data_IF_259157831959
#
_entry.id   IF_259157831959
#
_cell.length_a   1.000
_cell.length_b   1.000
_cell.length_c   1.000
_cell.angle_alpha   90.00
_cell.angle_beta   90.00
_cell.angle_gamma   90.00
#
_symmetry.space_group_name_H-M   'P 1'
#
loop_
_entity.id
_entity.type
_entity.pdbx_description
1 polymer ?
#
# COMPACT_ATOMS: atom_id res chain seq x y z
N UNK A 1 -22.78 -18.38 -5.28
CA UNK A 1 -21.17 -18.03 -5.36
C UNK A 1 -20.88 -17.26 -4.47
N UNK A 2 -19.90 -16.78 -3.70
CA UNK A 2 -19.74 -15.70 -3.05
C UNK A 2 -18.95 -14.94 -3.58
N UNK A 3 -18.76 -13.40 -4.08
CA UNK A 3 -17.76 -12.66 -5.16
C UNK A 3 -16.89 -12.16 -3.46
N UNK A 4 -15.34 -12.61 -3.30
CA UNK A 4 -14.60 -12.30 -2.46
C UNK A 4 -13.66 -11.04 -3.12
N UNK A 5 -13.21 -9.70 -2.37
CA UNK A 5 -12.32 -8.79 -2.99
C UNK A 5 -11.21 -8.82 -1.68
N UNK A 6 -10.07 -8.52 -1.95
CA UNK A 6 -9.07 -8.89 -1.82
C UNK A 6 -8.14 -7.74 -1.97
N UNK A 7 -7.64 -6.82 -1.23
CA UNK A 7 -6.48 -6.01 -1.37
C UNK A 7 -5.39 -6.66 -1.94
N UNK A 8 -4.63 -6.09 -3.00
CA UNK A 8 -3.62 -6.85 -3.68
C UNK A 8 -2.25 -5.57 -3.79
N UNK A 9 -1.34 -6.06 -2.82
CA UNK A 9 -0.08 -5.12 -2.72
C UNK A 9 0.69 -4.82 -4.06
N UNK A 10 0.83 -3.20 -4.09
CA UNK A 10 1.44 -2.53 -5.63
C UNK A 10 2.74 -3.16 -5.85
N UNK A 11 3.44 -3.93 -5.31
CA UNK A 11 4.19 -4.96 -5.04
C UNK A 11 4.53 -6.14 -6.34
N UNK A 12 3.25 -6.53 -6.55
CA UNK A 12 2.70 -7.43 -7.21
C UNK A 12 3.01 -6.89 -8.81
N UNK A 13 3.17 -5.59 -9.03
CA UNK A 13 2.62 -5.16 -10.21
C UNK A 13 4.01 -4.86 -10.85
N UNK A 14 5.23 -4.55 -9.92
CA UNK A 14 6.49 -3.99 -10.21
C UNK A 14 7.04 -5.16 -10.25
N UNK A 15 7.19 -5.50 -11.61
CA UNK A 15 8.29 -6.50 -11.83
C UNK A 15 9.88 -6.40 -12.14
N UNK A 16 10.09 -5.00 -12.31
CA UNK A 16 11.83 -4.05 -12.10
C UNK A 16 11.35 -2.45 -11.99
N UNK A 17 12.44 -2.32 -11.31
CA UNK A 17 12.51 -0.61 -10.30
C UNK A 17 13.30 -0.02 -11.46
N UNK A 18 12.91 0.95 -12.03
CA UNK A 18 13.10 1.71 -13.17
C UNK A 18 14.16 2.85 -12.78
N UNK A 19 15.33 3.02 -13.51
CA UNK A 19 15.83 4.38 -12.63
C UNK A 19 15.53 5.77 -12.55
N UNK A 20 15.45 6.33 -11.06
CA UNK A 20 15.10 8.02 -11.27
C UNK A 20 13.66 7.11 -10.88
N UNK A 21 13.03 6.36 -10.49
CA UNK A 21 11.99 6.40 -9.68
C UNK A 21 11.75 7.40 -8.20
N UNK A 22 10.68 8.12 -8.17
CA UNK A 22 10.40 8.92 -6.99
C UNK A 22 10.69 7.87 -5.86
N UNK A 23 11.62 8.56 -4.82
CA UNK A 23 11.49 8.34 -3.49
C UNK A 23 11.49 8.92 -2.24
N UNK A 24 10.90 8.77 -1.84
CA UNK A 24 10.60 9.50 -0.10
C UNK A 24 12.07 10.24 0.33
N UNK A 25 12.24 11.11 0.45
CA UNK A 25 12.85 11.82 1.61
C UNK A 25 13.33 10.17 2.97
N UNK A 26 14.77 10.26 3.54
CA UNK A 26 14.98 9.78 4.36
C UNK A 26 14.08 9.32 5.55
N UNK A 27 13.93 10.65 6.25
CA UNK A 27 12.66 10.43 7.26
C UNK A 27 11.19 10.40 6.81
N UNK A 28 11.00 10.45 6.17
CA UNK A 28 9.55 9.87 5.19
C UNK A 28 9.57 8.63 5.38
N UNK A 29 10.64 8.16 4.39
CA UNK A 29 10.76 6.30 4.14
C UNK A 29 10.34 5.81 5.80
N UNK A 30 11.16 6.44 6.44
CA UNK A 30 11.00 5.63 7.61
C UNK A 30 9.80 5.33 9.05
N UNK A 31 9.14 6.96 8.46
CA UNK A 31 7.68 6.98 9.18
C UNK A 31 6.86 5.94 7.79
N UNK A 32 7.03 6.08 7.02
CA UNK A 32 6.16 4.94 6.05
C UNK A 32 6.32 3.65 6.02
N UNK A 33 7.52 3.14 6.24
CA UNK A 33 8.15 2.15 6.23
C UNK A 33 8.48 1.52 4.65
N UNK A 34 8.05 2.24 3.57
CA UNK A 34 8.89 1.84 2.97
C UNK A 34 9.47 3.15 1.64
N UNK A 35 10.36 2.40 0.94
CA UNK A 35 11.24 3.97 0.22
C UNK A 35 10.39 4.70 -0.95
N UNK A 36 10.02 4.24 -1.72
CA UNK A 36 8.92 4.64 -3.02
C UNK A 36 7.53 4.76 -2.71
N UNK A 37 7.11 5.92 -2.93
CA UNK A 37 5.82 6.21 -2.51
C UNK A 37 4.61 5.41 -3.13
N UNK A 38 5.30 4.83 -5.22
CA UNK A 38 4.52 3.84 -5.28
C UNK A 38 3.96 2.83 -4.86
N UNK A 39 5.13 2.02 -4.05
CA UNK A 39 4.91 1.06 -3.05
C UNK A 39 4.46 1.65 -1.89
N UNK A 40 3.99 1.96 -1.63
CA UNK A 40 3.07 2.87 -0.33
C UNK A 40 1.36 2.14 -0.13
N UNK A 41 0.74 1.55 0.67
CA UNK A 41 -0.42 0.97 0.90
C UNK A 41 -0.70 1.05 2.12
N UNK A 42 -1.70 1.81 2.43
CA UNK A 42 -2.31 2.34 4.03
C UNK A 42 -3.06 1.08 4.20
N UNK A 43 -2.82 0.16 5.57
CA UNK A 43 -3.65 -0.43 5.94
C UNK A 43 -4.67 0.18 6.60
N UNK A 44 -5.97 0.01 5.68
CA UNK A 44 -7.33 0.35 6.45
C UNK A 44 -7.13 -0.96 7.26
N UNK A 45 -7.65 -0.91 8.43
CA UNK A 45 -7.59 -2.43 8.80
C UNK A 45 -9.37 -2.87 9.38
N UNK A 46 -9.59 -4.02 9.76
CA UNK A 46 -10.66 -4.57 9.41
C UNK A 46 -11.71 -3.90 9.77
N UNK A 47 -11.39 -3.02 10.77
CA UNK A 47 -12.66 -1.89 11.73
C UNK A 47 -13.34 -1.32 10.89
N UNK A 48 -13.05 -0.33 9.74
CA UNK A 48 -13.24 0.58 9.02
C UNK A 48 -14.69 -0.44 8.88
N UNK A 49 -14.99 -1.85 8.18
CA UNK A 49 -16.27 -2.27 7.89
C UNK A 49 -17.14 -2.20 8.87
N UNK A 50 -16.21 -2.47 10.17
CA UNK A 50 -17.66 -2.58 11.55
C UNK A 50 -18.03 -1.63 12.08
N UNK A 51 -17.65 -0.07 11.79
CA UNK A 51 -18.24 0.88 12.10
C UNK A 51 -19.31 1.62 11.18
N UNK A 52 -19.42 0.89 9.89
CA UNK A 52 -20.71 1.38 9.55
C UNK A 52 -21.95 0.89 8.76
N UNK A 53 -21.71 -0.65 10.00
CA UNK A 53 -22.82 -1.01 10.17
C UNK A 53 -23.27 -1.33 11.60
N UNK A 54 -23.63 0.11 12.61
CA UNK A 54 -24.22 0.26 13.86
C UNK A 54 -25.31 1.40 13.73
#
# INVERSE_FOLDING_TARGET
MRVKTYVVPPNLFIGFQPPGLPQFSPPEALHHGVLWPSLYSPYEGRDRKGRERK
#
